data_IF_924593368913
#
_entry.id   IF_924593368913
#
_cell.length_a   1.000
_cell.length_b   1.000
_cell.length_c   1.000
_cell.angle_alpha   90.00
_cell.angle_beta   90.00
_cell.angle_gamma   90.00
#
_symmetry.space_group_name_H-M   'P 1'
#
loop_
_entity.id
_entity.type
_entity.pdbx_description
1 polymer ?
#
# COMPACT_ATOMS: atom_id res chain seq x y z
N UNK A 1 3.11 18.39 -21.77
CA UNK A 1 2.53 17.20 -20.43
C UNK A 1 1.83 17.96 -19.33
N UNK A 2 -0.07 18.49 -19.86
CA UNK A 2 -0.72 18.50 -18.54
C UNK A 2 -0.91 17.72 -17.33
N UNK A 3 -0.71 16.73 -16.89
CA UNK A 3 -0.76 15.61 -15.93
C UNK A 3 -0.82 16.85 -14.31
N UNK A 4 -0.58 17.98 -14.03
CA UNK A 4 -0.91 19.01 -13.47
C UNK A 4 -1.88 19.22 -13.04
N UNK A 5 -2.89 19.57 -14.15
CA UNK A 5 -3.99 20.72 -14.48
C UNK A 5 -5.02 19.55 -13.75
N UNK A 6 -5.28 18.16 -13.43
CA UNK A 6 -6.04 17.59 -13.43
C UNK A 6 -6.59 17.11 -12.20
N UNK A 7 -5.23 17.01 -11.10
CA UNK A 7 -5.23 16.89 -9.90
C UNK A 7 -5.67 18.09 -8.95
N UNK A 8 -4.71 19.07 -9.32
CA UNK A 8 -5.44 20.38 -9.03
C UNK A 8 -6.73 20.91 -8.83
N UNK A 9 -7.51 20.49 -9.83
CA UNK A 9 -9.02 20.36 -10.04
C UNK A 9 -10.00 19.49 -9.26
N UNK A 10 -9.29 18.46 -9.40
CA UNK A 10 -10.00 17.61 -8.41
C UNK A 10 -9.85 17.61 -6.79
N UNK A 11 -8.42 18.49 -6.48
CA UNK A 11 -8.42 18.89 -5.16
C UNK A 11 -9.37 20.05 -4.91
N UNK A 12 -9.31 21.16 -5.79
CA UNK A 12 -10.66 22.51 -5.19
C UNK A 12 -12.16 21.94 -5.66
N UNK A 13 -12.20 20.86 -6.26
CA UNK A 13 -14.02 20.46 -6.17
C UNK A 13 -13.97 19.67 -5.10
N UNK A 14 -13.00 18.97 -4.44
CA UNK A 14 -12.94 18.12 -3.42
C UNK A 14 -13.22 19.72 -2.06
N UNK A 15 -12.35 20.35 -2.47
CA UNK A 15 -12.84 22.03 -0.65
C UNK A 15 -13.36 22.69 -1.28
N UNK A 16 -14.31 22.50 -2.24
CA UNK A 16 -15.83 23.46 -2.65
C UNK A 16 -16.76 22.38 -2.09
N UNK A 17 -16.41 21.18 -2.03
CA UNK A 17 -17.82 20.59 -1.50
C UNK A 17 -17.82 20.40 -0.01
N UNK A 18 -16.45 20.69 0.54
CA UNK A 18 -16.36 20.51 1.55
C UNK A 18 -16.70 21.97 2.74
N UNK A 19 -16.83 22.90 1.92
CA UNK A 19 -17.25 24.19 2.06
C UNK A 19 -18.48 24.43 2.03
N UNK A 20 -18.75 23.62 0.63
CA UNK A 20 -20.17 23.81 0.93
C UNK A 20 -21.13 22.93 1.94
N UNK A 21 -20.63 21.80 2.11
CA UNK A 21 -20.85 20.90 3.60
C UNK A 21 -20.87 21.69 4.50
N UNK A 22 -20.06 22.44 4.96
CA UNK A 22 -20.05 23.30 6.49
C UNK A 22 -20.68 24.89 6.29
N UNK A 23 -21.21 24.90 5.22
CA UNK A 23 -22.08 26.05 5.10
C UNK A 23 -23.22 25.90 5.21
N UNK A 24 -24.18 24.64 4.87
CA UNK A 24 -24.97 23.67 4.77
C UNK A 24 -25.63 23.62 5.87
N UNK A 25 -24.54 23.19 7.25
CA UNK A 25 -25.24 22.78 8.13
C UNK A 25 -26.21 21.15 8.10
N UNK A 26 -25.17 20.49 7.31
CA UNK A 26 -25.07 19.28 7.03
C UNK A 26 -24.68 18.30 7.94
N UNK A 27 -25.47 18.46 8.97
CA UNK A 27 -24.82 17.24 10.14
C UNK A 27 -23.91 16.42 9.82
N UNK A 28 -23.27 16.05 9.63
CA UNK A 28 -22.14 14.69 9.33
C UNK A 28 -22.60 13.69 10.21
N UNK A 29 -23.31 12.72 9.62
CA UNK A 29 -23.78 11.93 10.25
C UNK A 29 -22.51 10.53 11.33
N UNK A 30 -22.97 10.46 12.32
CA UNK A 30 -21.59 9.91 12.84
C UNK A 30 -21.06 8.68 12.09
N UNK A 31 -19.75 8.46 12.50
CA UNK A 31 -18.70 7.77 11.17
C UNK A 31 -19.43 6.35 10.96
N UNK A 32 -20.39 5.99 10.52
CA UNK A 32 -20.40 4.61 10.14
C UNK A 32 -19.46 4.44 8.90
N UNK A 33 -18.62 3.04 9.13
CA UNK A 33 -17.92 3.10 8.19
C UNK A 33 -18.68 2.67 6.65
N UNK A 34 -19.19 3.65 5.60
CA UNK A 34 -19.80 2.82 4.39
C UNK A 34 -19.48 1.38 3.81
N UNK A 35 -20.64 1.12 3.55
CA UNK A 35 -20.88 -0.65 3.28
C UNK A 35 -19.71 -1.06 2.00
N UNK A 36 -19.24 0.39 0.94
CA UNK A 36 -18.56 0.03 0.36
C UNK A 36 -17.22 0.00 0.57
N UNK A 37 -16.97 0.75 1.54
CA UNK A 37 -15.90 0.28 2.25
C UNK A 37 -14.90 -0.68 2.46
N UNK A 38 -15.80 -1.61 3.40
CA UNK A 38 -15.12 -2.83 3.92
C UNK A 38 -14.68 -3.55 2.48
N UNK A 39 -15.52 -3.37 1.29
CA UNK A 39 -15.05 -4.29 -0.44
C UNK A 39 -14.22 -3.49 -0.45
N UNK A 40 -13.31 -2.25 -0.31
CA UNK A 40 -12.97 -1.93 -1.18
C UNK A 40 -11.22 -2.22 -0.19
N UNK A 41 -11.57 -2.46 0.89
CA UNK A 41 -10.55 -2.96 1.78
C UNK A 41 -10.19 -4.60 1.25
N UNK A 42 -10.86 -4.84 1.36
CA UNK A 42 -11.23 -6.48 0.91
C UNK A 42 -10.55 -6.81 -0.48
N UNK A 43 -11.05 -6.17 -1.40
CA UNK A 43 -10.45 -5.86 -2.89
C UNK A 43 -9.06 -5.98 -2.89
N UNK A 44 -8.47 -4.81 -1.90
CA UNK A 44 -6.96 -4.61 -1.93
C UNK A 44 -6.12 -5.71 -1.34
N UNK A 45 -6.78 -6.24 0.30
CA UNK A 45 -6.24 -7.72 0.56
C UNK A 45 -6.04 -8.88 0.04
N UNK A 46 -7.25 -8.79 -1.23
CA UNK A 46 -7.29 -10.10 -2.11
C UNK A 46 -6.33 -9.91 -2.96
N UNK A 47 -5.93 -8.73 -3.90
CA UNK A 47 -5.21 -8.58 -5.12
C UNK A 47 -4.09 -7.30 -4.09
N UNK A 48 -3.43 -7.35 -3.69
CA UNK A 48 -2.23 -6.44 -3.00
C UNK A 48 -1.51 -6.53 -4.32
N UNK A 49 -1.16 -7.73 -4.53
CA UNK A 49 0.22 -8.08 -5.35
C UNK A 49 0.44 -7.31 -7.05
N UNK A 50 -1.18 -7.23 -7.10
CA UNK A 50 -1.34 -6.47 -8.40
C UNK A 50 -1.40 -4.87 -8.50
N UNK A 51 -1.03 -4.42 -9.72
CA UNK A 51 -1.37 -2.97 -9.88
C UNK A 51 -2.63 -2.62 -9.83
N UNK A 52 -3.58 -1.95 -9.48
CA UNK A 52 -4.63 -1.13 -8.93
C UNK A 52 -4.67 0.20 -9.74
N UNK A 53 -5.71 0.51 -10.04
CA UNK A 53 -6.19 2.05 -10.75
C UNK A 53 -7.65 2.82 -10.15
N UNK A 54 -7.24 3.71 -9.38
CA UNK A 54 -7.70 4.67 -8.39
C UNK A 54 -9.04 4.31 -9.11
N UNK A 55 -9.41 4.62 -10.83
CA UNK A 55 -11.06 4.40 -11.15
C UNK A 55 -11.40 2.89 -11.06
N UNK A 56 -10.90 1.77 -11.27
CA UNK A 56 -11.48 0.49 -10.96
C UNK A 56 -11.81 -0.08 -10.35
N UNK A 57 -10.92 0.80 -8.91
CA UNK A 57 -11.39 0.84 -7.25
C UNK A 57 -12.61 1.39 -6.97
N UNK A 58 -12.95 2.73 -7.37
CA UNK A 58 -14.16 3.48 -7.45
C UNK A 58 -15.05 2.74 -7.97
N UNK A 59 -14.82 2.63 -9.03
CA UNK A 59 -16.27 2.22 -10.02
C UNK A 59 -16.73 0.57 -9.14
N UNK A 60 -15.47 -0.65 -8.92
CA UNK A 60 -16.62 -1.43 -8.08
C UNK A 60 -17.18 -0.98 -6.85
N UNK A 61 -16.63 0.20 -6.01
CA UNK A 61 -17.31 0.49 -5.24
C UNK A 61 -18.70 1.66 -5.48
N UNK A 62 -19.15 1.86 -6.74
CA UNK A 62 -19.68 2.55 -7.24
C UNK A 62 -19.47 3.97 -6.74
N UNK A 63 -18.60 4.24 -6.29
CA UNK A 63 -18.41 5.89 -6.16
C UNK A 63 -17.42 6.76 -6.79
N UNK A 64 -18.13 8.01 -6.56
CA UNK A 64 -16.49 8.78 -7.94
C UNK A 64 -15.05 8.79 -7.04
N UNK A 65 -14.13 8.89 -7.70
CA UNK A 65 -12.68 8.22 -7.22
C UNK A 65 -11.78 9.10 -6.18
N UNK A 66 -12.65 10.55 -6.25
CA UNK A 66 -12.02 11.24 -5.10
C UNK A 66 -13.06 11.25 -3.80
N UNK A 67 -13.81 10.97 -3.84
CA UNK A 67 -14.47 10.59 -2.98
C UNK A 67 -13.96 9.14 -1.87
N UNK A 68 -13.96 8.07 -2.89
CA UNK A 68 -13.45 6.85 -2.33
C UNK A 68 -11.76 7.69 -1.49
N UNK A 69 -11.26 8.31 -2.22
CA UNK A 69 -9.77 8.34 -1.59
C UNK A 69 -10.16 9.18 -0.44
N UNK A 70 -11.19 10.38 -0.27
CA UNK A 70 -10.98 11.15 0.64
C UNK A 70 -11.89 10.46 2.18
N UNK A 71 -12.71 9.60 1.56
CA UNK A 71 -13.21 8.37 2.98
C UNK A 71 -12.20 7.49 3.33
N UNK A 72 -11.25 7.18 2.02
CA UNK A 72 -10.46 6.21 2.77
C UNK A 72 -9.04 7.17 3.77
N UNK A 73 -8.76 8.24 3.29
CA UNK A 73 -7.51 8.87 4.13
C UNK A 73 -8.51 9.24 5.41
N UNK A 74 -9.61 9.81 5.53
CA UNK A 74 -9.82 10.02 7.02
C UNK A 74 -10.36 8.46 7.61
N UNK A 75 -10.57 7.15 7.42
CA UNK A 75 -11.13 6.02 7.94
C UNK A 75 -9.34 5.50 7.89
N UNK A 76 -8.89 5.44 7.47
CA UNK A 76 -7.06 4.34 7.07
C UNK A 76 -5.91 6.05 7.51
N UNK A 77 -6.02 7.04 7.49
CA UNK A 77 -4.84 7.99 7.71
C UNK A 77 -4.03 7.69 6.50
N UNK A 78 -3.99 6.89 5.36
CA UNK A 78 -3.21 7.09 4.04
C UNK A 78 -4.01 7.35 2.90
N UNK A 79 -3.59 7.00 2.05
CA UNK A 79 -4.01 6.53 0.35
C UNK A 79 -4.17 5.01 0.16
N UNK A 80 -5.07 4.58 -0.54
CA UNK A 80 -5.33 3.13 -0.97
C UNK A 80 -3.96 2.77 -1.40
N UNK A 81 -3.00 3.31 -2.58
CA UNK A 81 -1.78 3.01 -2.79
C UNK A 81 -0.99 2.64 -1.42
N UNK A 82 -0.52 3.98 -0.11
CA UNK A 82 0.02 3.37 0.55
C UNK A 82 -0.64 2.57 1.70
N UNK A 83 -2.24 1.98 1.46
CA UNK A 83 -2.12 1.06 2.02
C UNK A 83 -2.25 -0.21 1.64
N UNK A 84 -1.85 -0.39 0.20
CA UNK A 84 -1.78 -1.55 -0.63
C UNK A 84 -0.36 -2.30 -0.05
N UNK A 85 0.82 -0.42 -0.33
CA UNK A 85 2.16 -0.94 0.21
C UNK A 85 2.42 -1.49 1.37
N UNK A 86 1.59 -1.10 2.42
CA UNK A 86 1.75 -1.62 3.64
C UNK A 86 1.96 -2.98 3.70
N UNK A 87 0.15 -3.25 3.08
CA UNK A 87 0.56 -5.20 2.53
C UNK A 87 1.84 -5.72 2.18
N UNK A 88 2.10 -5.32 1.24
CA UNK A 88 3.23 -5.63 0.10
C UNK A 88 4.16 -5.59 1.01
N UNK A 89 4.45 -4.77 2.06
CA UNK A 89 5.98 -4.91 3.11
C UNK A 89 5.23 -5.81 4.11
N UNK A 90 4.14 -6.63 4.97
CA UNK A 90 3.89 -6.97 5.59
C UNK A 90 4.13 -8.28 4.98
N UNK A 91 3.39 -8.89 4.22
CA UNK A 91 3.80 -10.14 3.06
C UNK A 91 5.24 -10.28 2.80
N UNK A 92 6.00 -9.22 2.70
CA UNK A 92 7.42 -9.20 2.85
C UNK A 92 8.03 -9.46 3.74
N UNK A 93 7.64 -9.30 5.02
CA UNK A 93 8.56 -9.60 6.13
C UNK A 93 7.95 -10.91 6.54
N UNK A 94 7.33 -11.40 6.32
CA UNK A 94 7.07 -12.88 6.31
C UNK A 94 7.83 -13.91 5.44
N UNK A 95 8.15 -13.18 4.29
CA UNK A 95 9.13 -14.08 3.43
C UNK A 95 10.40 -14.10 3.61
N UNK A 96 11.06 -12.67 4.33
CA UNK A 96 12.39 -12.64 4.82
C UNK A 96 12.98 -13.57 6.21
N UNK A 97 11.99 -14.28 6.14
CA UNK A 97 11.95 -15.03 7.56
C UNK A 97 12.87 -16.25 7.04
N UNK A 98 12.77 -16.47 5.44
CA UNK A 98 13.19 -17.90 4.80
C UNK A 98 14.35 -17.30 4.02
N UNK A 99 15.86 -17.70 4.54
CA UNK A 99 17.01 -17.29 3.75
C UNK A 99 17.33 -17.63 2.86
N UNK A 100 16.14 -18.65 2.12
CA UNK A 100 16.93 -19.59 0.64
C UNK A 100 15.86 -18.31 -0.53
N UNK A 101 14.89 -17.28 0.13
CA UNK A 101 14.25 -16.72 -0.73
C UNK A 101 15.50 -15.61 -1.13
N UNK A 102 15.69 -15.10 -2.50
CA UNK A 102 16.38 -14.14 -3.07
C UNK A 102 15.49 -12.68 -2.58
N UNK A 103 16.01 -11.33 -2.45
CA UNK A 103 15.24 -10.00 -2.45
C UNK A 103 14.47 -9.65 -3.52
N UNK A 104 15.09 -10.07 -4.47
CA UNK A 104 14.98 -9.79 -5.96
C UNK A 104 13.23 -10.68 -5.94
N UNK A 105 13.11 -12.04 -6.02
CA UNK A 105 12.21 -12.99 -5.92
C UNK A 105 11.04 -12.37 -4.90
N UNK A 106 11.43 -12.28 -3.91
CA UNK A 106 10.35 -11.49 -2.62
C UNK A 106 10.26 -10.33 -2.68
N UNK A 107 10.90 -9.70 -3.64
CA UNK A 107 10.26 -8.45 -4.71
C UNK A 107 8.91 -8.48 -5.65
N UNK A 108 9.32 -9.18 -6.14
CA UNK A 108 8.63 -10.06 -7.68
C UNK A 108 7.19 -10.46 -7.07
N UNK A 109 7.02 -11.71 -5.95
CA UNK A 109 6.08 -12.29 -5.20
C UNK A 109 5.47 -11.26 -4.14
N UNK A 110 5.53 -10.23 -3.78
CA UNK A 110 5.24 -9.18 -3.13
C UNK A 110 4.46 -7.87 -3.85
N UNK A 111 4.59 -8.06 -5.28
CA UNK A 111 4.11 -7.11 -6.38
C UNK A 111 5.28 -5.86 -6.49
N UNK A 112 6.17 -5.92 -6.30
CA UNK A 112 7.09 -4.70 -6.77
C UNK A 112 7.65 -4.75 -7.77
N UNK A 113 7.61 -3.71 -8.44
CA UNK A 113 7.97 -3.16 -9.47
C UNK A 113 9.64 -3.80 -10.11
N UNK A 114 10.26 -3.81 -9.06
CA UNK A 114 12.01 -4.48 -9.04
C UNK A 114 12.35 -4.31 -7.71
N UNK A 115 13.80 -4.74 -6.91
CA UNK A 115 14.19 -4.98 -5.64
C UNK A 115 14.72 -3.22 -5.12
N UNK A 116 15.06 -3.00 -6.35
CA UNK A 116 15.02 -1.45 -5.89
C UNK A 116 13.92 -0.37 -5.38
N UNK A 117 12.73 -0.39 -5.97
CA UNK A 117 11.35 -0.16 -5.61
C UNK A 117 11.07 -0.75 -4.07
N UNK A 118 11.11 -2.37 -4.11
CA UNK A 118 11.15 -2.84 -2.82
C UNK A 118 11.45 -2.54 -1.86
N UNK A 119 13.07 -2.27 -1.96
CA UNK A 119 13.45 -1.51 -0.66
C UNK A 119 13.82 -0.22 -0.19
N UNK A 120 13.38 0.71 -1.46
CA UNK A 120 13.04 1.96 -1.00
C UNK A 120 11.27 1.87 -0.02
N UNK A 121 10.56 1.34 -0.88
CA UNK A 121 9.48 1.24 0.09
C UNK A 121 9.39 0.09 1.31
N UNK A 122 9.84 -0.95 1.30
CA UNK A 122 9.90 -1.34 2.27
C UNK A 122 10.43 -0.38 3.88
N UNK A 123 12.30 0.00 3.34
CA UNK A 123 12.65 1.28 4.18
C UNK A 123 12.25 2.24 4.40
N UNK A 124 10.86 3.00 3.41
CA UNK A 124 9.85 3.95 4.29
C UNK A 124 8.65 3.72 4.84
N UNK A 125 8.50 2.08 5.31
CA UNK A 125 7.49 1.48 5.97
C UNK A 125 8.05 1.18 7.51
N UNK A 126 9.04 0.10 7.04
CA UNK A 126 9.64 -0.44 8.40
C UNK A 126 11.18 0.52 9.17
N UNK A 127 11.62 1.86 8.84
CA UNK A 127 12.85 2.22 9.16
C UNK A 127 13.79 1.20 8.89
N UNK A 128 13.90 0.60 8.07
CA UNK A 128 15.59 -0.35 7.88
C UNK A 128 15.25 -1.13 6.70
N UNK A 129 16.46 -1.70 5.73
CA UNK A 129 16.20 -2.36 4.89
C UNK A 129 15.86 -3.53 4.73
N UNK A 130 16.18 -4.34 3.79
CA UNK A 130 14.97 -5.53 4.02
C UNK A 130 16.06 -6.76 4.18
N UNK A 131 17.85 -6.31 3.25
CA UNK A 131 18.12 -7.35 3.97
C UNK A 131 19.04 -7.19 5.65
N UNK A 132 18.68 -5.92 6.17
CA UNK A 132 19.10 -5.81 7.57
C UNK A 132 17.76 -6.47 8.04
N UNK A 133 16.47 -6.08 8.06
CA UNK A 133 15.67 -6.52 8.60
C UNK A 133 16.01 -8.22 8.64
N UNK A 134 16.03 -9.20 7.71
CA UNK A 134 16.47 -10.40 7.79
C UNK A 134 17.22 -10.69 8.37
N UNK A 135 18.29 -10.39 8.85
CA UNK A 135 19.47 -10.52 9.70
C UNK A 135 19.05 -10.31 11.26
N UNK A 136 18.10 -9.27 11.43
CA UNK A 136 17.13 -9.64 13.02
C UNK A 136 16.64 -10.57 13.15
N UNK A 137 15.65 -11.00 11.99
CA UNK A 137 14.26 -11.93 12.51
C UNK A 137 15.46 -13.23 12.29
N UNK A 138 16.22 -13.63 11.60
CA UNK A 138 17.05 -15.17 11.10
C UNK A 138 18.01 -15.14 12.33
N UNK A 139 18.41 -16.58 12.88
CA UNK A 139 19.61 -16.36 13.86
C UNK A 139 20.44 -16.42 12.80
N UNK A 140 22.01 -16.13 13.58
CA UNK A 140 23.05 -16.41 12.51
C UNK A 140 23.56 -17.23 12.05
N UNK A 141 23.33 -18.34 12.42
CA UNK A 141 23.67 -19.96 12.64
C UNK A 141 22.81 -20.54 11.21
N UNK A 142 21.61 -20.13 10.92
CA UNK A 142 20.51 -20.47 9.68
C UNK A 142 21.37 -19.25 8.43
N UNK A 143 21.88 -17.96 8.49
CA UNK A 143 22.43 -17.07 7.33
C UNK A 143 23.96 -18.49 6.96
N UNK A 144 24.69 -18.56 8.10
CA UNK A 144 26.23 -19.28 7.63
C UNK A 144 26.05 -20.30 6.66
N UNK A 145 24.55 -21.05 6.97
CA UNK A 145 24.85 -22.30 6.78
C UNK A 145 23.97 -22.25 5.33
N UNK A 146 23.43 -20.85 4.50
CA UNK A 146 23.41 -20.81 3.40
C UNK A 146 24.57 -20.66 2.14
N UNK A 147 25.24 -19.54 2.94
CA UNK A 147 26.29 -18.75 2.79
C UNK A 147 27.62 -19.95 1.95
N UNK A 148 27.41 -21.07 3.18
CA UNK A 148 28.70 -22.34 3.09
C UNK A 148 28.17 -23.03 2.23
N UNK A 149 26.69 -23.00 1.76
CA UNK A 149 26.17 -23.58 0.33
C UNK A 149 26.34 -22.99 -0.91
N UNK A 150 26.00 -22.07 -1.17
CA UNK A 150 26.18 -21.26 -1.96
C UNK A 150 27.99 -21.34 -2.68
N UNK A 151 28.53 -21.40 -1.62
CA UNK A 151 30.22 -21.15 -2.37
C UNK A 151 30.71 -22.67 -2.54
N UNK A 152 29.86 -23.83 -2.12
CA UNK A 152 29.89 -25.35 -2.30
C UNK A 152 29.25 -25.49 -3.84
N UNK A 153 28.63 -25.07 -4.72
CA UNK A 153 27.93 -25.53 -6.00
C UNK A 153 28.57 -24.37 -6.91
#
# INVERSE_FOLDING_TARGET
MPEGGILQAEILEAQVLEMLAAITGFHRPEKSVPRWFSRVKERLHDSFRDRFRMCDLAHEAGVHPVHLARVFRQIERCTPGEYQQRLQVRAACELLRDVEWPLAAIAAECGFADQSHFTRVFRRFSGTTPARFRMTVVPPSRIHAVSARAQAS
#
